data_IF_916304349683
#
_entry.id   IF_916304349683
#
_cell.length_a   1.000
_cell.length_b   1.000
_cell.length_c   1.000
_cell.angle_alpha   90.00
_cell.angle_beta   90.00
_cell.angle_gamma   90.00
#
_symmetry.space_group_name_H-M   'P 1'
#
loop_
_entity.id
_entity.type
_entity.pdbx_description
1 polymer ?
#
# COMPACT_ATOMS: atom_id res chain seq x y z
N UNK A 1 -11.00 1.28 26.86
CA UNK A 1 -10.41 1.62 25.57
C UNK A 1 -8.82 0.94 25.32
N UNK A 2 -8.44 -0.22 24.88
CA UNK A 2 -7.39 -0.85 24.95
C UNK A 2 -6.44 0.19 24.03
N UNK A 3 -5.14 0.63 24.76
CA UNK A 3 -4.57 1.88 24.19
C UNK A 3 -3.46 1.22 23.17
N UNK A 4 -2.93 -0.20 23.78
CA UNK A 4 -1.82 -0.89 22.50
C UNK A 4 -2.84 -0.77 21.36
N UNK A 5 -3.80 -1.49 21.33
CA UNK A 5 -4.62 -2.16 19.88
C UNK A 5 -5.04 -1.15 19.59
N UNK A 6 -5.43 -0.09 19.74
CA UNK A 6 -5.86 1.93 19.44
C UNK A 6 -4.37 2.09 18.85
N UNK A 7 -3.47 2.36 19.42
CA UNK A 7 -1.53 2.52 18.68
C UNK A 7 -1.40 1.77 17.96
N UNK A 8 -1.88 0.25 17.83
CA UNK A 8 -1.12 -0.28 16.51
C UNK A 8 -1.92 -0.28 15.41
N UNK A 9 -3.18 -0.18 15.48
CA UNK A 9 -4.26 -0.10 14.47
C UNK A 9 -3.83 1.43 13.84
N UNK A 10 -3.90 2.58 14.41
CA UNK A 10 -3.39 3.79 14.46
C UNK A 10 -2.18 3.64 13.58
N UNK A 11 -1.24 3.47 13.87
CA UNK A 11 0.27 3.30 13.69
C UNK A 11 0.57 2.50 12.04
N UNK A 12 0.06 1.68 11.86
CA UNK A 12 0.01 0.93 10.52
C UNK A 12 -1.37 1.36 9.63
N UNK A 13 -2.24 2.39 10.20
CA UNK A 13 -2.83 2.79 8.98
C UNK A 13 -2.33 4.04 8.80
N UNK A 14 -1.63 4.89 9.60
CA UNK A 14 -1.24 6.11 9.52
C UNK A 14 -0.10 5.62 8.32
N UNK A 15 0.95 4.47 8.41
CA UNK A 15 2.08 4.01 7.16
C UNK A 15 1.00 4.15 5.97
N UNK A 16 0.35 3.04 5.65
CA UNK A 16 0.05 2.61 4.53
C UNK A 16 -1.29 3.94 3.92
N UNK A 17 -2.22 4.61 4.79
CA UNK A 17 -2.49 5.55 4.04
C UNK A 17 -1.78 6.77 3.37
N UNK A 18 -0.52 7.17 4.42
CA UNK A 18 0.50 8.53 3.99
C UNK A 18 0.96 7.39 2.56
N UNK A 19 1.38 6.76 2.77
CA UNK A 19 1.40 6.22 0.88
C UNK A 19 0.52 5.93 -0.36
N UNK A 20 -0.46 5.57 0.40
CA UNK A 20 -1.59 5.97 -0.90
C UNK A 20 -1.99 7.71 -1.15
N UNK A 21 -2.00 8.53 -0.07
CA UNK A 21 -1.67 9.67 -0.24
C UNK A 21 -0.82 10.62 -0.41
N UNK A 22 0.41 10.04 -0.46
CA UNK A 22 1.39 10.84 -1.51
C UNK A 22 1.37 9.92 -3.02
N UNK A 23 0.83 9.07 -2.95
CA UNK A 23 1.06 8.72 -4.74
C UNK A 23 -0.35 9.68 -5.16
N UNK A 24 -1.52 9.57 -4.33
CA UNK A 24 -2.08 10.26 -5.16
C UNK A 24 -1.47 12.54 -5.10
N UNK A 25 -0.94 13.07 -4.27
CA UNK A 25 -0.91 14.12 -4.35
C UNK A 25 1.02 14.13 -5.40
N UNK A 26 1.59 13.06 -5.64
CA UNK A 26 2.90 13.23 -6.66
C UNK A 26 1.72 13.31 -7.79
N UNK A 27 0.57 12.42 -7.90
CA UNK A 27 -0.25 12.33 -9.20
C UNK A 27 -0.58 13.59 -9.82
N UNK A 28 -1.53 14.33 -8.84
CA UNK A 28 -2.17 15.33 -8.82
C UNK A 28 -1.11 16.55 -8.90
N UNK A 29 0.18 16.88 -8.63
CA UNK A 29 1.20 17.55 -9.24
C UNK A 29 2.15 17.56 -10.53
N UNK A 30 1.51 16.78 -10.96
CA UNK A 30 1.88 16.03 -12.72
C UNK A 30 0.85 16.08 -13.14
N UNK A 31 -0.23 16.01 -13.09
CA UNK A 31 -1.35 16.10 -14.08
C UNK A 31 -2.33 17.08 -13.66
N UNK A 32 -2.39 18.02 -12.88
CA UNK A 32 -3.26 18.70 -12.31
C UNK A 32 -4.70 18.52 -12.31
N UNK A 33 -4.75 17.27 -11.64
CA UNK A 33 -6.32 16.52 -12.04
C UNK A 33 -6.38 15.99 -10.02
N UNK A 34 -7.37 16.89 -9.96
CA UNK A 34 -8.29 16.39 -8.32
C UNK A 34 -8.65 14.81 -8.90
N UNK A 35 -9.26 14.33 -9.48
CA UNK A 35 -9.00 12.67 -9.98
C UNK A 35 -8.18 11.66 -9.52
N UNK A 36 -7.39 12.27 -9.15
CA UNK A 36 -5.68 11.42 -8.55
C UNK A 36 -6.67 11.19 -6.81
N UNK A 37 -6.84 12.52 -6.26
CA UNK A 37 -7.20 11.55 -4.75
C UNK A 37 -8.79 11.26 -4.73
N UNK A 38 -9.69 10.86 -5.81
CA UNK A 38 -10.42 10.39 -6.00
C UNK A 38 -10.51 8.70 -6.10
N UNK A 39 -9.19 8.67 -7.19
CA UNK A 39 -9.04 7.46 -7.14
C UNK A 39 -8.60 6.76 -6.13
N UNK A 40 -7.71 7.53 -5.00
CA UNK A 40 -7.15 7.11 -4.21
C UNK A 40 -7.69 6.82 -2.77
N UNK A 41 -9.10 7.66 -2.35
CA UNK A 41 -10.15 7.54 -1.63
C UNK A 41 -11.27 5.89 -2.18
N UNK A 42 -11.23 5.88 -3.27
CA UNK A 42 -12.03 4.60 -4.11
C UNK A 42 -11.49 3.61 -3.37
N UNK A 43 -9.88 3.80 -4.11
CA UNK A 43 -8.97 2.43 -3.99
C UNK A 43 -8.92 1.86 -2.36
N UNK A 44 -8.78 3.23 -1.79
CA UNK A 44 -8.52 2.86 0.20
C UNK A 44 -9.57 2.24 0.50
N UNK A 45 -10.53 2.76 0.27
CA UNK A 45 -12.29 2.55 0.58
C UNK A 45 -12.89 1.24 -0.49
N UNK A 46 -12.35 0.83 -1.53
CA UNK A 46 -12.74 -0.78 -1.44
C UNK A 46 -12.08 -1.79 -1.47
N UNK A 47 -10.80 -1.41 -0.61
CA UNK A 47 -10.08 -2.79 0.42
C UNK A 47 -10.96 -2.45 1.79
N UNK A 48 -10.19 -1.46 2.09
CA UNK A 48 -10.80 -1.19 3.53
C UNK A 48 -12.30 -1.41 4.08
N UNK A 49 -13.30 -0.95 3.37
CA UNK A 49 -14.86 -0.88 4.29
C UNK A 49 -14.91 -1.99 3.83
N UNK A 50 -15.06 -3.13 3.06
CA UNK A 50 -15.32 -4.59 3.27
C UNK A 50 -14.57 -5.40 4.27
N UNK A 51 -13.42 -5.08 4.31
CA UNK A 51 -12.56 -5.48 5.41
C UNK A 51 -13.09 -5.37 6.94
N UNK A 52 -13.22 -3.87 7.07
CA UNK A 52 -13.58 -3.50 8.64
C UNK A 52 -15.35 -3.94 8.32
N UNK A 53 -15.95 -4.30 7.69
CA UNK A 53 -17.61 -4.80 7.78
C UNK A 53 -17.47 -6.17 8.12
N UNK A 54 -16.47 -7.27 7.22
CA UNK A 54 -16.06 -8.41 6.85
C UNK A 54 -15.64 -8.53 8.48
N UNK A 55 -14.60 -7.93 9.10
CA UNK A 55 -13.45 -8.19 10.45
C UNK A 55 -13.82 -8.96 11.13
N UNK A 56 -15.10 -9.29 11.73
CA UNK A 56 -15.98 -9.84 12.60
C UNK A 56 -16.30 -11.64 11.77
N UNK A 57 -16.31 -11.67 10.82
CA UNK A 57 -16.04 -12.90 9.90
C UNK A 57 -14.74 -13.70 9.89
N UNK A 58 -13.97 -12.54 9.62
CA UNK A 58 -12.39 -13.22 8.97
C UNK A 58 -11.83 -13.66 10.64
N UNK A 59 -12.49 -13.74 11.41
CA UNK A 59 -11.82 -15.04 12.50
C UNK A 59 -12.03 -16.23 11.95
N UNK A 60 -13.28 -16.36 11.12
CA UNK A 60 -13.23 -17.66 10.86
C UNK A 60 -12.42 -18.35 9.91
N UNK A 61 -11.65 -17.67 9.46
CA UNK A 61 -10.68 -18.17 8.11
C UNK A 61 -9.13 -17.89 8.89
N UNK A 62 -8.16 -19.08 8.70
CA UNK A 62 -7.08 -19.22 9.45
C UNK A 62 -6.44 -18.28 8.59
N UNK A 63 -5.30 -17.56 9.46
CA UNK A 63 -4.12 -16.78 8.62
C UNK A 63 -3.60 -17.04 8.03
N UNK A 64 -2.81 -18.17 7.12
CA UNK A 64 -2.18 -19.02 6.75
C UNK A 64 -2.95 -18.97 5.33
N UNK A 65 -4.29 -18.77 5.49
CA UNK A 65 -4.54 -18.63 4.10
C UNK A 65 -4.93 -17.31 3.57
N UNK A 66 -5.48 -16.57 4.95
CA UNK A 66 -5.13 -15.20 4.01
C UNK A 66 -3.83 -14.72 3.61
N UNK A 67 -2.97 -14.78 4.10
CA UNK A 67 -1.74 -14.19 4.35
C UNK A 67 -1.31 -14.99 2.64
N UNK A 68 -1.32 -16.14 1.97
CA UNK A 68 -0.88 -16.98 0.86
C UNK A 68 -1.86 -16.16 -0.40
N UNK A 69 -3.21 -16.00 0.06
CA UNK A 69 -3.73 -15.32 -0.61
C UNK A 69 -3.11 -13.95 -1.43
N UNK A 70 -3.20 -12.93 0.06
CA UNK A 70 -2.47 -11.55 0.00
C UNK A 70 -1.03 -11.48 -0.80
N UNK A 71 -0.41 -12.82 -0.41
CA UNK A 71 0.90 -12.62 -0.99
C UNK A 71 0.92 -12.56 -2.57
N UNK A 72 0.35 -13.20 -3.13
CA UNK A 72 -0.19 -13.55 -4.64
C UNK A 72 -0.89 -12.25 -4.94
N UNK A 73 -1.36 -11.53 -4.83
CA UNK A 73 -2.16 -10.62 -4.72
C UNK A 73 -0.71 -8.80 -4.47
N UNK A 74 0.01 -9.19 -3.96
CA UNK A 74 0.88 -8.50 -3.71
C UNK A 74 1.82 -8.57 -4.73
N UNK A 75 2.08 -9.72 -5.06
CA UNK A 75 3.24 -9.94 -6.53
C UNK A 75 2.62 -9.83 -7.55
N UNK A 76 1.31 -9.80 -7.87
CA UNK A 76 0.54 -9.25 -8.72
C UNK A 76 0.70 -7.95 -9.13
N UNK A 77 0.45 -7.01 -7.58
CA UNK A 77 0.65 -5.37 -8.01
C UNK A 77 2.17 -5.20 -8.03
N UNK A 78 3.51 -6.01 -7.61
CA UNK A 78 4.64 -5.55 -7.56
C UNK A 78 4.95 -5.84 -9.18
N UNK A 79 4.75 -6.46 -9.50
CA UNK A 79 5.09 -6.89 -11.23
C UNK A 79 4.17 -5.61 -11.78
N UNK A 80 2.98 -5.26 -11.77
CA UNK A 80 2.38 -4.23 -12.55
C UNK A 80 3.11 -3.05 -12.54
N UNK A 81 3.69 -2.64 -11.35
CA UNK A 81 4.36 -1.57 -10.47
C UNK A 81 5.70 -1.24 -11.64
N UNK A 82 6.07 -2.46 -11.60
CA UNK A 82 7.42 -2.90 -11.89
C UNK A 82 7.82 -2.55 -13.30
N UNK A 83 6.69 -2.67 -14.56
CA UNK A 83 6.48 -2.41 -15.90
C UNK A 83 6.36 -1.63 -16.47
N UNK A 84 5.48 -1.08 -15.49
CA UNK A 84 4.56 0.41 -15.70
C UNK A 84 6.10 1.47 -15.35
N UNK A 85 6.84 1.38 -14.33
CA UNK A 85 7.97 2.37 -14.23
C UNK A 85 9.28 2.39 -15.34
N UNK A 86 8.81 0.48 -15.40
CA UNK A 86 10.33 0.68 -16.78
C UNK A 86 9.93 0.96 -18.30
N UNK A 87 8.83 0.95 -18.26
CA UNK A 87 7.71 1.77 -19.37
C UNK A 87 7.88 3.29 -19.39
N UNK A 88 7.82 3.91 -18.65
CA UNK A 88 8.19 5.18 -18.12
C UNK A 88 9.66 5.86 -18.01
N UNK A 89 10.60 4.85 -17.50
CA UNK A 89 11.81 5.32 -17.81
C UNK A 89 12.41 5.21 -19.02
N UNK A 90 11.86 4.51 -19.54
CA UNK A 90 12.69 4.11 -21.05
C UNK A 90 11.98 5.21 -22.18
N UNK A 91 11.39 5.81 -21.52
CA UNK A 91 10.19 6.83 -22.81
C UNK A 91 9.42 6.74 -24.00
N UNK A 92 8.54 5.14 -23.92
CA UNK A 92 8.14 4.60 -24.84
C UNK A 92 6.79 5.07 -24.81
N UNK A 93 6.40 5.85 -24.36
CA UNK A 93 4.69 6.63 -24.37
C UNK A 93 4.42 8.02 -24.61
N UNK A 94 2.91 8.08 -24.80
CA UNK A 94 2.12 9.51 -25.36
C UNK A 94 1.95 9.49 -23.84
N UNK A 95 2.39 11.33 -24.23
CA UNK A 95 1.60 11.88 -22.30
C UNK A 95 -0.22 11.33 -22.15
N UNK A 96 -0.85 11.36 -22.83
CA UNK A 96 -2.89 11.29 -22.71
C UNK A 96 -2.96 9.59 -22.01
N UNK A 97 -2.06 8.64 -22.75
CA UNK A 97 -2.22 7.54 -22.03
C UNK A 97 -1.69 7.04 -20.43
N UNK A 98 -0.46 8.28 -20.32
CA UNK A 98 -0.12 8.03 -19.44
C UNK A 98 -0.72 8.43 -18.21
N UNK A 99 -1.48 9.45 -18.43
CA UNK A 99 -2.48 9.78 -17.80
C UNK A 99 -3.70 9.05 -16.74
N UNK A 100 -3.99 8.64 -17.99
CA UNK A 100 -5.36 7.29 -17.40
C UNK A 100 -4.63 6.02 -17.03
N UNK A 101 -3.39 5.86 -17.53
CA UNK A 101 -3.21 4.51 -16.80
C UNK A 101 -2.24 4.87 -15.26
N UNK A 102 -1.88 6.12 -15.07
CA UNK A 102 -1.56 6.52 -14.42
C UNK A 102 -2.85 7.36 -13.01
N UNK A 103 -3.88 7.21 -13.05
CA UNK A 103 -4.79 7.34 -12.30
C UNK A 103 -4.99 5.44 -12.01
N UNK A 104 -5.29 4.81 -12.84
CA UNK A 104 -5.24 3.27 -12.67
C UNK A 104 -4.61 2.68 -11.15
N UNK A 105 -3.27 3.35 -11.82
CA UNK A 105 -2.16 3.15 -10.59
C UNK A 105 -2.70 3.59 -9.54
N UNK A 106 -3.17 5.00 -9.79
CA UNK A 106 -3.01 5.33 -7.97
C UNK A 106 -4.55 4.94 -7.53
N UNK A 107 -5.25 4.49 -7.61
CA UNK A 107 -6.30 3.66 -7.52
C UNK A 107 -6.18 2.23 -7.18
N UNK A 108 -5.18 1.45 -7.91
CA UNK A 108 -4.57 0.18 -7.88
C UNK A 108 -3.75 0.37 -6.40
N UNK A 109 -2.72 1.03 -6.61
CA UNK A 109 -1.78 0.87 -5.36
C UNK A 109 -2.73 1.28 -4.26
N UNK A 110 -3.60 2.27 -4.04
CA UNK A 110 -4.58 2.98 -2.86
C UNK A 110 -5.52 1.28 -2.41
N UNK A 111 -5.94 0.30 -3.14
CA UNK A 111 -6.41 -0.66 -2.62
C UNK A 111 -5.95 -1.32 -2.10
N UNK A 112 -4.08 -1.51 -2.42
CA UNK A 112 -3.21 -2.86 -1.96
C UNK A 112 -2.91 -2.00 -0.84
N UNK A 113 -2.24 -0.61 -0.43
CA UNK A 113 -2.21 -0.17 0.83
C UNK A 113 -3.21 -0.31 1.84
N UNK A 114 -4.78 0.24 1.25
CA UNK A 114 -6.12 -0.07 2.07
C UNK A 114 -6.23 -1.58 2.42
N UNK A 115 -5.73 -2.59 2.02
CA UNK A 115 -5.69 -3.82 2.31
C UNK A 115 -4.44 -4.51 3.30
N UNK A 116 -2.78 -4.07 2.81
CA UNK A 116 -2.33 -4.39 3.89
C UNK A 116 -2.90 -3.49 5.54
N UNK A 117 -3.13 -2.58 5.39
CA UNK A 117 -3.48 -1.68 6.39
C UNK A 117 -5.26 -2.49 7.27
N UNK A 118 -5.61 -2.99 6.09
CA UNK A 118 -6.62 -3.85 6.70
C UNK A 118 -6.44 -5.28 7.56
N UNK A 119 -5.64 -5.85 7.05
CA UNK A 119 -5.10 -7.24 7.45
C UNK A 119 -4.56 -6.73 8.63
N UNK A 120 -3.87 -6.43 8.89
CA UNK A 120 -3.41 -5.81 9.66
C UNK A 120 -4.33 -5.67 11.30
N UNK A 121 -5.48 -4.74 10.78
CA UNK A 121 -6.40 -4.26 11.19
C UNK A 121 -7.43 -5.20 11.89
N UNK A 122 -7.71 -5.87 11.34
CA UNK A 122 -9.09 -7.06 11.27
C UNK A 122 -8.35 -7.97 12.22
N UNK A 123 -6.79 -8.59 11.90
CA UNK A 123 -5.98 -9.13 12.75
C UNK A 123 -6.09 -8.48 14.49
N UNK A 124 -6.49 -7.48 14.53
CA UNK A 124 -6.10 -7.05 15.88
C UNK A 124 -8.13 -6.55 16.18
N UNK A 125 -8.89 -6.70 15.55
CA UNK A 125 -10.16 -6.41 16.15
C UNK A 125 -10.82 -7.69 17.08
N UNK A 126 -10.72 -8.68 16.83
CA UNK A 126 -10.96 -9.82 18.15
C UNK A 126 -10.89 -9.06 19.51
N UNK A 127 -9.81 -8.77 19.35
CA UNK A 127 -8.74 -8.77 21.18
C UNK A 127 -9.39 -6.85 21.35
N UNK A 128 -9.75 -6.08 20.63
CA UNK A 128 -10.30 -4.81 20.98
C UNK A 128 -11.25 -4.11 19.45
N UNK A 129 -12.41 -4.50 19.15
CA UNK A 129 -12.69 -3.77 18.04
C UNK A 129 -13.06 -2.59 17.95
N UNK A 130 -13.85 -1.78 18.73
CA UNK A 130 -14.04 -0.46 18.88
C UNK A 130 -12.50 0.35 19.13
N UNK A 131 -11.29 -0.31 20.13
CA UNK A 131 -10.01 0.38 19.74
C UNK A 131 -9.32 0.57 18.47
N UNK A 132 -9.43 -0.80 17.59
CA UNK A 132 -8.86 -0.52 16.24
C UNK A 132 -9.60 -0.01 15.66
N UNK A 133 -11.11 0.14 15.53
CA UNK A 133 -12.03 1.17 14.51
C UNK A 133 -11.31 2.55 15.02
N UNK A 134 -11.01 2.88 16.07
CA UNK A 134 -11.14 4.32 16.40
C UNK A 134 -9.50 4.95 16.18
N UNK A 135 -8.81 3.68 16.41
CA UNK A 135 -6.99 3.93 15.57
C UNK A 135 -7.15 4.58 14.29
N UNK A 136 -8.01 3.43 13.30
CA UNK A 136 -8.06 3.94 12.00
C UNK A 136 -9.15 5.20 11.85
N UNK A 137 -9.83 5.31 12.49
CA UNK A 137 -10.50 6.88 12.26
C UNK A 137 -9.13 7.79 12.46
N UNK A 138 -8.75 7.98 13.68
CA UNK A 138 -7.63 9.10 13.86
C UNK A 138 -6.82 8.56 13.44
N UNK A 139 -6.27 8.01 12.70
CA UNK A 139 -5.37 7.98 11.28
C UNK A 139 -5.75 8.27 10.18
N UNK A 140 -7.20 7.87 9.62
CA UNK A 140 -7.53 8.85 8.63
C UNK A 140 -7.27 10.25 8.06
N UNK A 141 -7.79 10.80 9.50
CA UNK A 141 -8.07 12.30 9.79
C UNK A 141 -6.48 13.11 10.02
N UNK A 142 -5.75 12.35 10.91
CA UNK A 142 -4.12 12.54 10.29
C UNK A 142 -3.29 12.65 9.55
N UNK A 143 -3.62 11.75 9.01
CA UNK A 143 -3.12 11.85 7.29
C UNK A 143 -3.39 12.26 6.14
N UNK A 144 -4.62 12.50 6.30
CA UNK A 144 -5.52 13.80 5.35
C UNK A 144 -5.11 15.35 5.77
N UNK A 145 -4.58 15.58 7.26
CA UNK A 145 -3.77 16.55 7.29
C UNK A 145 -2.60 17.11 7.47
N UNK A 146 -1.41 15.99 7.35
CA UNK A 146 -0.45 15.75 7.15
C UNK A 146 -0.12 15.98 5.38
N UNK A 147 -0.82 15.48 4.89
CA UNK A 147 -0.66 15.36 2.93
C UNK A 147 -1.02 16.37 2.88
N UNK A 148 -2.08 17.22 3.36
CA UNK A 148 -2.47 18.74 3.10
C UNK A 148 -1.35 19.69 3.46
N UNK A 149 -0.76 19.30 4.63
CA UNK A 149 0.26 20.12 5.21
C UNK A 149 1.90 19.75 4.53
N UNK A 150 1.78 19.04 3.53
CA UNK A 150 2.96 18.64 3.13
C UNK A 150 2.83 18.80 1.31
N UNK A 151 2.01 18.98 0.93
CA UNK A 151 1.55 18.64 -0.32
C UNK A 151 2.82 19.11 -1.48
N UNK A 152 3.44 20.20 -1.66
CA UNK A 152 3.79 20.70 -1.79
C UNK A 152 5.53 20.04 -2.09
N UNK A 153 5.93 19.55 -0.75
CA UNK A 153 7.26 19.02 -0.93
C UNK A 153 6.91 17.67 -1.78
N UNK A 154 5.48 16.86 -1.41
CA UNK A 154 5.22 15.44 -1.87
C UNK A 154 5.41 15.91 -3.20
N UNK A 155 4.41 16.55 -3.75
CA UNK A 155 4.57 16.55 -5.61
C UNK A 155 5.78 16.78 -5.95
N UNK A 156 7.13 17.08 -5.48
CA UNK A 156 8.36 16.91 -5.99
C UNK A 156 8.97 15.37 -6.29
N UNK A 157 8.28 14.81 -5.34
CA UNK A 157 8.99 13.38 -5.84
C UNK A 157 8.83 12.35 -7.34
N UNK A 158 9.72 11.86 -7.58
CA UNK A 158 9.90 11.20 -8.72
C UNK A 158 8.94 10.07 -8.90
N UNK A 159 7.92 10.20 -9.79
CA UNK A 159 6.92 8.56 -9.69
C UNK A 159 7.99 7.33 -10.48
N UNK A 160 8.67 7.92 -11.49
CA UNK A 160 9.60 5.67 -11.82
C UNK A 160 10.36 5.53 -10.56
N UNK A 161 10.80 6.30 -9.98
CA UNK A 161 11.43 5.69 -8.83
C UNK A 161 10.67 5.72 -7.70
N UNK A 162 9.60 5.90 -6.97
CA UNK A 162 8.70 5.86 -6.30
C UNK A 162 7.77 4.38 -6.80
N UNK A 163 7.69 4.30 -8.01
CA UNK A 163 7.24 2.92 -8.55
C UNK A 163 7.81 1.69 -8.18
N UNK A 164 9.41 2.31 -8.71
CA UNK A 164 10.26 0.82 -8.18
C UNK A 164 10.33 0.47 -6.67
N UNK A 165 10.48 1.59 -5.51
CA UNK A 165 10.87 1.22 -4.15
C UNK A 165 9.31 0.67 -4.23
N UNK A 166 8.07 1.18 -4.48
CA UNK A 166 7.27 0.20 -3.96
C UNK A 166 6.41 -1.46 -4.48
N UNK A 167 7.07 -0.97 -6.25
CA UNK A 167 7.18 -2.64 -6.86
C UNK A 167 7.88 -3.55 -5.37
N UNK A 168 9.67 -2.87 -5.19
CA UNK A 168 10.38 -3.88 -4.23
C UNK A 168 9.42 -4.46 -2.55
N UNK A 169 8.93 -3.08 -2.57
CA UNK A 169 8.47 -2.98 -1.08
C UNK A 169 6.87 -4.78 -0.96
N UNK A 170 5.83 -4.52 -2.23
CA UNK A 170 5.23 -5.19 -2.06
C UNK A 170 5.79 -6.56 -2.53
N UNK A 171 6.78 -6.67 -2.90
CA UNK A 171 7.02 -8.45 -3.43
C UNK A 171 8.37 -8.85 -2.14
N UNK A 172 8.78 -7.69 -1.26
CA UNK A 172 9.10 -8.01 0.12
C UNK A 172 8.23 -8.80 1.04
N UNK A 173 7.00 -8.27 1.14
CA UNK A 173 5.79 -8.60 1.99
C UNK A 173 5.33 -9.56 1.69
N UNK A 174 5.10 -9.73 0.46
CA UNK A 174 4.57 -10.70 -0.38
C UNK A 174 5.49 -12.02 -0.36
N UNK A 175 6.82 -11.50 -0.29
CA UNK A 175 8.02 -12.74 -0.01
C UNK A 175 7.65 -13.58 1.38
N UNK A 176 7.84 -12.48 2.28
CA UNK A 176 7.51 -12.63 3.58
C UNK A 176 6.86 -13.42 4.35
N UNK A 177 5.63 -13.17 3.63
CA UNK A 177 4.17 -13.86 4.69
C UNK A 177 4.15 -15.38 4.36
N UNK A 178 4.78 -15.61 3.09
CA UNK A 178 4.99 -16.67 2.22
C UNK A 178 6.01 -17.51 3.06
N UNK A 179 7.13 -17.16 3.39
CA UNK A 179 8.06 -17.47 4.08
C UNK A 179 7.77 -17.61 5.73
N UNK A 180 7.22 -16.91 6.20
CA UNK A 180 6.23 -17.05 7.64
C UNK A 180 5.24 -18.17 7.59
N UNK A 181 4.59 -18.02 6.45
CA UNK A 181 3.49 -19.65 6.34
C UNK A 181 4.42 -21.09 5.99
N UNK A 182 5.44 -20.67 5.62
CA UNK A 182 5.84 -22.06 5.14
C UNK A 182 7.01 -22.56 6.07
N UNK A 183 8.09 -21.63 6.67
CA UNK A 183 9.29 -22.13 7.51
C UNK A 183 9.24 -21.23 8.63
N UNK A 184 8.67 -20.04 9.29
CA UNK A 184 7.80 -19.81 10.52
C UNK A 184 9.18 -18.67 10.87
N UNK A 185 9.47 -18.12 9.67
CA UNK A 185 10.83 -17.12 9.59
C UNK A 185 10.39 -15.75 10.32
N UNK A 186 11.29 -15.41 11.18
CA UNK A 186 11.13 -13.96 11.71
C UNK A 186 11.42 -12.87 10.70
N UNK A 187 10.50 -11.73 11.17
CA UNK A 187 10.60 -10.43 10.76
C UNK A 187 11.83 -10.08 10.48
N UNK A 188 12.68 -10.63 11.44
CA UNK A 188 14.45 -9.76 11.02
C UNK A 188 15.08 -9.70 9.67
N UNK A 189 14.47 -11.01 8.66
CA UNK A 189 14.15 -11.48 7.29
C UNK A 189 14.15 -10.22 6.05
N UNK A 190 12.80 -9.77 6.79
CA UNK A 190 12.43 -8.86 5.93
C UNK A 190 12.87 -7.35 5.52
N UNK A 191 14.40 -7.18 6.39
CA UNK A 191 15.21 -6.37 5.71
C UNK A 191 15.89 -6.39 4.79
N UNK A 192 16.50 -7.78 4.84
CA UNK A 192 17.35 -8.47 3.52
C UNK A 192 16.67 -8.41 2.47
N UNK A 193 15.78 -8.88 2.82
CA UNK A 193 14.37 -9.62 1.22
C UNK A 193 14.45 -8.27 0.57
N UNK A 194 14.12 -6.94 1.46
CA UNK A 194 14.04 -5.70 0.94
C UNK A 194 14.93 -4.78 0.14
N UNK A 195 16.44 -5.02 1.13
CA UNK A 195 17.72 -4.84 0.03
C UNK A 195 17.80 -5.68 -1.08
N UNK A 196 17.11 -7.02 -1.24
CA UNK A 196 17.88 -7.56 -2.24
C UNK A 196 16.14 -7.47 -3.52
N UNK A 197 15.00 -7.17 -3.42
CA UNK A 197 14.55 -6.65 -4.48
C UNK A 197 14.45 -5.42 -4.86
N UNK A 198 15.13 -4.40 -3.73
CA UNK A 198 15.49 -2.84 -4.65
C UNK A 198 16.86 -3.19 -5.49
N UNK A 199 17.79 -4.00 -4.64
CA UNK A 199 18.30 -4.34 -5.94
C UNK A 199 18.04 -4.74 -7.13
N UNK A 200 17.01 -6.10 -7.30
CA UNK A 200 16.75 -6.54 -8.18
C UNK A 200 15.82 -5.46 -9.25
N UNK A 201 14.89 -4.62 -8.82
CA UNK A 201 14.23 -3.52 -9.86
C UNK A 201 15.04 -2.62 -10.33
N UNK A 202 16.43 -2.62 -9.60
CA UNK A 202 17.32 -1.18 -10.13
C UNK A 202 18.13 -1.62 -11.01
N UNK A 203 18.43 -3.06 -11.26
CA UNK A 203 18.82 -3.91 -12.30
C UNK A 203 18.20 -4.01 -13.34
N UNK A 204 17.17 -4.88 -13.17
CA UNK A 204 15.93 -5.19 -14.01
C UNK A 204 15.31 -4.13 -15.05
N UNK A 205 15.41 -2.99 -14.40
CA UNK A 205 14.82 -1.38 -15.15
C UNK A 205 16.04 -1.01 -16.20
N UNK A 206 17.58 -1.20 -16.10
CA UNK A 206 18.64 -1.30 -17.14
C UNK A 206 18.55 -1.74 -17.95
N UNK A 207 18.12 -2.98 -17.87
CA UNK A 207 17.93 -3.97 -19.28
C UNK A 207 16.57 -3.86 -19.66
#
# INVERSE_FOLDING_TARGET
>A
MDVAIFLAAMGISILEMTEASAIAVIFYGIYHTSKSYLYAVAGVATSLIPALIAGKFLVLIPLDYIAIVAAVILFYFSQKLFRSARRSIKGTRRKKEEKEEGLITVYTVSVVEGLEASLVVVGLMPFGYFSALSGVGVAVFAVIALTYAMKERVMKIRVPQLKLFLSALLATIGTFWLLEVGLGLSEIFTIPIFLFYILLTQVLVRI
#
